data_IF_027205197683
#
_entry.id   IF_027205197683
#
_cell.length_a   1.000
_cell.length_b   1.000
_cell.length_c   1.000
_cell.angle_alpha   90.00
_cell.angle_beta   90.00
_cell.angle_gamma   90.00
#
_symmetry.space_group_name_H-M   'P 1'
#
loop_
_entity.id
_entity.type
_entity.pdbx_description
1 polymer ?
#
# COMPACT_ATOMS: atom_id res chain seq x y z
N UNK A 1 14.24 -5.39 17.38
CA UNK A 1 13.09 -4.74 17.90
C UNK A 1 12.28 -6.07 18.43
N UNK A 2 12.41 -6.01 19.80
CA UNK A 2 11.71 -6.78 20.17
C UNK A 2 10.30 -6.97 20.75
N UNK A 3 9.17 -7.23 20.35
CA UNK A 3 7.96 -7.51 20.98
C UNK A 3 7.05 -6.89 19.68
N UNK A 4 7.29 -6.68 18.24
CA UNK A 4 6.20 -5.77 17.72
C UNK A 4 4.81 -6.55 17.33
N UNK A 5 4.55 -5.55 18.26
CA UNK A 5 2.90 -6.21 18.23
C UNK A 5 1.66 -6.06 17.03
N UNK A 6 2.10 -4.76 16.55
CA UNK A 6 1.17 -3.89 15.89
C UNK A 6 1.69 -3.70 14.66
N UNK A 7 2.44 -4.10 13.40
CA UNK A 7 3.16 -3.87 12.34
C UNK A 7 2.10 -3.11 11.36
N UNK A 8 2.68 -2.35 10.54
CA UNK A 8 1.78 -1.63 9.68
C UNK A 8 2.33 -1.98 8.06
N UNK A 9 1.75 -2.71 7.41
CA UNK A 9 2.36 -2.88 6.08
C UNK A 9 1.51 -1.70 5.06
N UNK A 10 2.08 -0.79 4.40
CA UNK A 10 1.38 0.18 3.37
C UNK A 10 2.03 -0.05 2.17
N UNK A 11 0.90 -0.32 1.46
CA UNK A 11 1.26 -0.55 0.33
C UNK A 11 0.04 0.18 -1.12
N UNK A 12 0.50 -0.23 -2.43
CA UNK A 12 -0.60 0.20 -3.51
C UNK A 12 0.01 -0.51 -4.94
N UNK A 13 0.06 -1.58 -4.79
CA UNK A 13 0.14 -2.47 -5.86
C UNK A 13 1.61 -2.26 -6.61
N UNK A 14 2.23 -1.68 -6.14
CA UNK A 14 3.78 -1.84 -7.14
C UNK A 14 4.41 -3.14 -7.19
N UNK A 15 5.65 -3.40 -7.49
CA UNK A 15 6.49 -4.67 -7.64
C UNK A 15 7.14 -4.19 -6.19
N UNK A 16 7.02 -3.28 -5.96
CA UNK A 16 8.21 -2.91 -4.48
C UNK A 16 7.28 -3.21 -3.43
N UNK A 17 5.88 -3.23 -3.71
CA UNK A 17 5.05 -3.54 -2.50
C UNK A 17 5.31 -5.06 -1.97
N UNK A 18 5.49 -6.36 -2.94
CA UNK A 18 5.82 -7.22 -3.00
C UNK A 18 6.87 -7.98 -1.84
N UNK A 19 7.94 -7.40 -2.18
CA UNK A 19 9.42 -7.29 -1.46
C UNK A 19 8.82 -6.06 -0.20
N UNK A 20 8.25 -5.71 0.42
CA UNK A 20 7.64 -5.44 1.59
C UNK A 20 6.94 -6.10 2.27
N UNK A 21 6.08 -6.80 1.30
CA UNK A 21 4.64 -7.86 2.25
C UNK A 21 5.46 -8.96 2.51
N UNK A 22 7.12 -9.74 1.86
CA UNK A 22 7.72 -10.57 2.33
C UNK A 22 8.22 -9.97 3.12
N UNK A 23 8.96 -9.25 3.53
CA UNK A 23 9.82 -8.82 4.69
C UNK A 23 8.81 -8.25 6.06
N UNK A 24 7.39 -7.77 5.75
CA UNK A 24 6.52 -8.12 7.15
C UNK A 24 6.43 -9.15 7.74
N UNK A 25 6.19 -10.35 6.35
CA UNK A 25 5.80 -11.52 7.23
C UNK A 25 6.52 -12.12 7.88
N UNK A 26 8.20 -11.96 7.18
CA UNK A 26 9.18 -12.21 8.12
C UNK A 26 9.65 -11.64 9.47
N UNK A 27 8.92 -10.47 9.83
CA UNK A 27 9.07 -9.53 10.88
C UNK A 27 7.60 -10.15 11.72
N UNK A 28 6.76 -11.09 11.51
CA UNK A 28 6.01 -11.32 12.34
C UNK A 28 6.04 -12.25 13.17
N UNK A 29 5.51 -12.30 14.55
CA UNK A 29 5.83 -13.40 15.20
C UNK A 29 4.50 -13.63 15.67
N UNK A 30 4.28 -14.78 16.55
CA UNK A 30 3.11 -15.83 16.91
C UNK A 30 2.13 -14.61 17.56
N UNK A 31 2.37 -13.47 18.10
CA UNK A 31 1.62 -12.27 18.95
C UNK A 31 1.63 -11.15 18.25
N UNK A 32 1.90 -11.29 16.66
CA UNK A 32 1.54 -9.97 15.90
C UNK A 32 0.58 -9.61 15.38
N UNK A 33 0.21 -8.84 14.51
CA UNK A 33 -1.00 -8.57 13.90
C UNK A 33 -0.59 -7.57 13.13
N UNK A 34 -0.63 -7.99 11.68
CA UNK A 34 -0.35 -7.50 10.59
C UNK A 34 -1.45 -6.59 10.24
N UNK A 35 -1.59 -5.29 9.65
CA UNK A 35 -2.50 -4.61 9.45
C UNK A 35 -2.14 -4.33 8.02
N UNK A 36 -2.69 -4.37 6.90
CA UNK A 36 -2.13 -4.25 5.63
C UNK A 36 -3.09 -2.89 5.02
N UNK A 37 -2.85 -1.86 4.98
CA UNK A 37 -3.35 -0.98 4.45
C UNK A 37 -3.07 -0.68 3.06
N UNK A 38 -3.69 -0.83 2.59
CA UNK A 38 -3.70 -0.55 0.62
C UNK A 38 -4.38 0.67 -0.25
N UNK A 39 -3.07 1.48 -0.28
CA UNK A 39 -3.91 2.78 -0.86
C UNK A 39 -4.09 2.13 -2.52
N UNK A 40 -5.32 2.70 -3.26
CA UNK A 40 -5.83 2.92 -4.12
C UNK A 40 -5.65 4.06 -4.90
N UNK A 41 -4.83 4.98 -5.37
CA UNK A 41 -4.67 6.04 -5.61
C UNK A 41 -5.65 6.52 -6.14
N UNK A 42 -6.21 7.58 -6.46
CA UNK A 42 -7.11 8.70 -7.27
C UNK A 42 -6.10 8.86 -8.90
N UNK A 43 -5.20 8.16 -9.38
CA UNK A 43 -4.14 8.78 -10.01
C UNK A 43 -4.91 9.19 -11.70
N UNK A 44 -6.50 8.07 -11.89
CA UNK A 44 -6.78 8.04 -12.80
C UNK A 44 -7.17 9.24 -13.48
N UNK A 45 -7.77 10.33 -12.59
CA UNK A 45 -8.31 11.42 -12.54
C UNK A 45 -7.18 12.36 -12.79
N UNK A 46 -5.96 12.63 -12.52
CA UNK A 46 -4.69 13.40 -13.07
C UNK A 46 -4.27 13.03 -14.70
N UNK A 47 -4.11 11.53 -14.71
CA UNK A 47 -4.32 10.85 -16.23
C UNK A 47 -4.75 11.89 -17.31
N UNK A 48 -5.91 11.76 -16.93
CA UNK A 48 -7.58 12.18 -18.08
C UNK A 48 -6.98 13.85 -18.82
N UNK A 49 -6.48 14.14 -17.88
CA UNK A 49 -6.60 16.05 -18.13
C UNK A 49 -7.93 16.59 -17.95
N UNK A 50 -8.12 17.68 -18.08
CA UNK A 50 -9.46 18.94 -18.74
C UNK A 50 -10.45 17.84 -19.73
N UNK A 51 -10.28 17.81 -20.45
CA UNK A 51 -10.36 16.73 -21.41
C UNK A 51 -11.41 15.88 -21.11
N UNK A 52 -10.85 15.09 -20.12
CA UNK A 52 -11.80 14.11 -19.41
C UNK A 52 -13.15 14.18 -18.83
N UNK A 53 -12.97 15.57 -18.13
CA UNK A 53 -14.27 15.92 -17.46
C UNK A 53 -15.68 16.15 -18.62
N UNK A 54 -15.33 16.71 -20.27
CA UNK A 54 -15.75 17.11 -20.87
C UNK A 54 -16.48 15.48 -21.36
N UNK A 55 -16.22 14.40 -21.82
CA UNK A 55 -17.16 13.24 -22.05
C UNK A 55 -17.16 12.27 -20.98
N UNK A 56 -18.35 12.71 -20.27
CA UNK A 56 -18.57 11.91 -19.26
C UNK A 56 -18.63 10.16 -19.65
N UNK A 57 -18.88 9.76 -20.92
CA UNK A 57 -19.53 8.47 -21.36
C UNK A 57 -18.14 7.40 -21.42
N UNK A 58 -17.01 8.29 -21.66
CA UNK A 58 -15.51 7.93 -21.86
C UNK A 58 -15.16 8.12 -20.70
N UNK A 59 -15.37 8.94 -19.65
CA UNK A 59 -14.78 8.73 -18.54
C UNK A 59 -15.22 7.78 -17.36
N UNK A 60 -16.40 7.61 -17.61
CA UNK A 60 -17.05 6.39 -16.66
C UNK A 60 -16.34 5.46 -17.33
N UNK A 61 -16.76 4.88 -18.74
CA UNK A 61 -16.13 3.31 -19.19
C UNK A 61 -14.67 3.17 -18.86
N UNK A 62 -14.24 4.01 -18.63
CA UNK A 62 -12.43 4.36 -18.43
C UNK A 62 -12.44 3.73 -17.09
N UNK A 63 -12.89 5.05 -16.55
CA UNK A 63 -12.65 4.64 -14.79
C UNK A 63 -13.31 3.19 -14.12
N UNK A 64 -14.21 2.83 -14.64
CA UNK A 64 -15.11 1.26 -14.36
C UNK A 64 -13.73 0.18 -14.32
N UNK A 65 -13.27 0.08 -16.23
CA UNK A 65 -12.05 -0.16 -16.73
C UNK A 65 -11.00 -0.63 -15.32
N UNK A 66 -10.26 0.59 -14.80
CA UNK A 66 -9.16 0.71 -14.11
C UNK A 66 -9.31 0.55 -12.53
N UNK A 67 -10.61 0.66 -12.59
CA UNK A 67 -11.51 0.57 -10.88
C UNK A 67 -11.40 -1.24 -11.01
N UNK A 68 -12.04 -2.01 -11.74
CA UNK A 68 -12.14 -3.08 -12.05
C UNK A 68 -10.88 -4.39 -11.81
N UNK A 69 -9.74 -3.16 -12.86
CA UNK A 69 -8.05 -3.75 -13.03
C UNK A 69 -7.73 -3.81 -11.47
N UNK A 70 -7.68 -2.45 -10.80
CA UNK A 70 -7.17 -2.40 -9.56
C UNK A 70 -8.07 -3.50 -8.87
N UNK A 71 -9.33 -3.64 -8.49
CA UNK A 71 -9.58 -4.29 -7.55
C UNK A 71 -9.30 -5.39 -7.54
N UNK A 72 -9.20 -6.40 -8.78
CA UNK A 72 -8.38 -7.80 -9.20
C UNK A 72 -7.55 -7.69 -8.24
N UNK A 73 -6.10 -6.87 -8.36
CA UNK A 73 -5.04 -6.72 -8.20
C UNK A 73 -5.05 -6.89 -6.76
N UNK A 74 -6.07 -6.14 -6.37
CA UNK A 74 -5.87 -5.69 -4.94
C UNK A 74 -6.81 -7.53 -3.56
N UNK A 75 -7.50 -7.68 -5.07
CA UNK A 75 -8.07 -8.87 -4.43
C UNK A 75 -7.29 -10.02 -3.94
N UNK A 76 -5.67 -10.41 -5.08
CA UNK A 76 -5.45 -11.15 -5.73
C UNK A 76 -4.07 -10.77 -4.57
N UNK A 77 -3.80 -9.88 -4.04
CA UNK A 77 -3.15 -9.50 -3.09
C UNK A 77 -3.14 -10.09 -2.14
N UNK A 78 -4.48 -9.23 -1.46
CA UNK A 78 -5.18 -9.93 -0.41
C UNK A 78 -5.17 -11.15 -0.08
N UNK A 79 -5.81 -12.32 -0.80
CA UNK A 79 -5.98 -13.55 -0.89
C UNK A 79 -4.75 -13.98 -0.59
N UNK A 80 -3.39 -13.91 -1.19
CA UNK A 80 -2.03 -14.45 -1.22
C UNK A 80 -1.68 -13.94 0.33
N UNK A 81 -1.88 -13.14 0.80
CA UNK A 81 -0.92 -12.76 1.72
C UNK A 81 -2.02 -12.95 3.46
N UNK A 82 -3.22 -13.42 3.04
CA UNK A 82 -4.09 -14.27 3.48
C UNK A 82 -3.35 -15.44 3.94
N UNK A 83 -3.48 -16.30 3.14
CA UNK A 83 -2.99 -17.49 2.93
C UNK A 83 -1.33 -17.78 3.52
N UNK A 84 -0.95 -16.76 2.83
CA UNK A 84 1.03 -16.60 3.75
C UNK A 84 0.69 -16.66 5.19
N UNK A 85 -0.10 -15.92 6.17
CA UNK A 85 -0.28 -15.25 6.87
C UNK A 85 -1.00 -16.62 7.97
N UNK A 86 -1.98 -17.27 7.48
CA UNK A 86 -2.69 -18.52 7.79
C UNK A 86 -1.44 -19.33 7.79
N UNK A 87 -0.59 -19.74 7.18
CA UNK A 87 0.03 -20.47 7.20
C UNK A 87 1.30 -20.39 8.26
N UNK A 88 1.56 -19.22 8.83
CA UNK A 88 2.27 -18.73 10.20
C UNK A 88 1.47 -18.40 11.36
N UNK A 89 0.61 -18.44 11.19
CA UNK A 89 -0.71 -18.32 12.41
C UNK A 89 -0.58 -16.62 12.67
N UNK A 90 -0.62 -15.96 11.73
CA UNK A 90 -0.24 -14.02 12.07
C UNK A 90 -1.72 -14.19 11.69
N UNK A 91 -2.53 -13.03 12.61
CA UNK A 91 -3.30 -11.90 12.48
C UNK A 91 -3.33 -10.98 11.38
N UNK A 92 -4.03 -11.12 10.18
CA UNK A 92 -3.99 -10.31 9.00
C UNK A 92 -4.89 -9.52 8.78
N UNK A 93 -4.87 -8.00 8.97
CA UNK A 93 -6.23 -7.37 8.80
C UNK A 93 -5.92 -6.51 7.47
N UNK A 94 -6.37 -6.39 6.16
CA UNK A 94 -6.26 -5.84 5.38
C UNK A 94 -7.29 -4.79 5.58
N UNK A 95 -7.20 -3.96 4.91
CA UNK A 95 -8.04 -2.54 4.53
C UNK A 95 -7.77 -1.91 3.71
N UNK A 96 -8.70 -1.67 2.77
CA UNK A 96 -8.41 -0.34 1.47
C UNK A 96 -9.10 0.54 1.28
N UNK A 97 -8.23 1.50 1.00
CA UNK A 97 -8.24 3.11 1.39
C UNK A 97 -8.30 3.72 -0.36
N UNK A 98 -8.53 4.61 -0.43
CA UNK A 98 -8.87 5.52 -1.81
C UNK A 98 -8.49 7.09 -1.39
N UNK A 99 -7.37 7.68 -2.22
CA UNK A 99 -6.61 8.65 -2.23
C UNK A 99 -5.39 8.83 -2.11
N UNK A 100 -5.24 9.86 -1.83
CA UNK A 100 -3.44 10.10 -1.28
C UNK A 100 -2.98 9.25 -0.82
N UNK A 101 -1.98 8.64 -1.08
CA UNK A 101 -1.35 7.28 -0.02
C UNK A 101 -0.44 8.04 1.25
N UNK A 102 -0.07 8.83 0.82
CA UNK A 102 1.01 9.80 1.83
C UNK A 102 -0.22 10.34 2.98
N UNK A 103 -1.20 11.10 2.90
CA UNK A 103 -2.56 11.23 3.49
C UNK A 103 -2.74 9.67 3.90
N UNK A 104 -3.49 9.10 3.43
CA UNK A 104 -3.89 7.76 3.85
C UNK A 104 -3.24 7.59 4.87
N UNK A 105 -2.04 7.01 4.64
CA UNK A 105 -1.02 6.37 5.72
C UNK A 105 -0.80 7.27 6.78
N UNK A 106 -0.84 8.55 7.20
CA UNK A 106 -0.69 9.43 7.86
C UNK A 106 -2.38 9.29 8.92
N UNK A 107 -2.91 8.97 8.28
CA UNK A 107 -4.35 9.28 8.79
C UNK A 107 -4.52 7.60 9.84
N UNK A 108 -3.76 6.76 8.83
CA UNK A 108 -3.92 5.19 9.41
C UNK A 108 -3.19 5.67 11.21
N UNK A 109 -1.88 6.19 11.03
CA UNK A 109 -1.19 6.04 12.09
C UNK A 109 -1.77 7.43 13.14
N UNK A 110 -2.55 7.75 13.02
CA UNK A 110 -2.95 8.57 14.23
C UNK A 110 -5.17 7.37 14.75
N UNK A 111 -5.16 6.59 14.70
CA UNK A 111 -6.10 5.56 14.69
C UNK A 111 -5.81 4.45 15.35
N UNK A 112 -4.21 4.52 15.96
CA UNK A 112 -4.19 3.64 16.55
C UNK A 112 -2.71 2.84 17.32
N UNK A 113 -2.73 1.91 17.72
CA UNK A 113 -1.01 1.81 18.26
C UNK A 113 -0.58 1.05 17.19
N UNK A 114 0.96 1.82 16.10
CA UNK A 114 1.36 1.10 15.54
C UNK A 114 2.92 0.65 16.00
N UNK A 115 3.69 -0.35 15.72
CA UNK A 115 5.08 -0.40 16.41
C UNK A 115 5.64 -0.33 15.37
N UNK A 116 5.78 -0.41 14.15
CA UNK A 116 6.53 -0.49 13.12
C UNK A 116 6.05 -0.44 12.12
N UNK A 117 6.09 0.01 11.06
CA UNK A 117 5.37 0.82 9.36
C UNK A 117 6.73 0.07 8.61
N UNK A 118 6.07 -0.67 7.43
CA UNK A 118 6.81 -1.21 6.56
C UNK A 118 6.30 -0.61 5.06
N UNK A 119 7.62 -0.24 4.31
CA UNK A 119 7.29 0.29 2.99
C UNK A 119 8.04 -0.25 2.01
N UNK A 120 7.62 -0.27 0.71
CA UNK A 120 8.19 -0.65 -0.05
C UNK A 120 9.39 0.74 -0.83
N UNK A 121 9.89 0.50 -1.09
CA UNK A 121 11.18 1.99 -1.57
C UNK A 121 10.46 2.27 -2.96
N UNK A 122 10.43 3.51 -3.32
CA UNK A 122 10.35 4.01 -5.03
C UNK A 122 10.74 3.20 -6.19
N UNK A 123 10.03 3.24 -6.86
CA UNK A 123 10.74 2.90 -8.43
C UNK A 123 11.62 3.67 -8.53
N UNK A 124 12.85 2.74 -9.20
CA UNK A 124 14.09 3.64 -9.71
C UNK A 124 13.96 4.23 -10.61
N UNK A 125 14.16 5.31 -10.95
CA UNK A 125 14.33 5.75 -12.55
C UNK A 125 14.23 5.07 -13.70
N UNK A 126 13.59 5.05 -14.87
CA UNK A 126 13.68 4.64 -15.79
C UNK A 126 13.36 3.43 -15.97
N UNK A 127 12.41 2.75 -14.89
CA UNK A 127 11.81 1.64 -15.06
C UNK A 127 10.10 2.05 -15.09
N UNK A 128 9.45 1.02 -16.05
CA UNK A 128 8.12 1.17 -16.27
C UNK A 128 7.23 0.31 -14.94
N UNK A 129 6.21 1.15 -15.04
CA UNK A 129 4.90 0.42 -14.06
C UNK A 129 4.49 1.38 -13.00
N UNK A 130 3.34 1.65 -12.16
CA UNK A 130 3.03 2.87 -11.06
C UNK A 130 4.14 3.34 -10.36
N UNK A 131 4.46 4.52 -10.34
CA UNK A 131 5.31 4.87 -9.09
C UNK A 131 4.87 5.09 -7.23
N UNK A 132 5.22 4.95 -6.72
CA UNK A 132 4.59 4.78 -5.28
C UNK A 132 5.08 6.44 -4.75
N UNK A 133 3.67 7.15 -4.17
CA UNK A 133 3.87 8.83 -3.41
C UNK A 133 3.57 8.40 -2.57
N UNK A 134 3.43 7.24 -1.79
CA UNK A 134 3.56 7.20 -0.39
C UNK A 134 4.49 7.82 0.39
N UNK A 135 6.03 7.54 -0.27
CA UNK A 135 7.29 7.63 0.53
C UNK A 135 7.93 9.20 0.07
N UNK A 136 7.55 9.93 0.80
CA UNK A 136 7.23 11.66 0.20
C UNK A 136 7.96 12.09 1.76
N UNK A 137 8.92 13.56 1.12
CA UNK A 137 9.64 14.17 2.30
C UNK A 137 8.59 14.57 3.31
N UNK A 138 7.88 14.87 3.12
CA UNK A 138 7.05 15.40 3.86
C UNK A 138 6.12 14.29 4.72
N UNK A 139 6.13 13.21 4.43
CA UNK A 139 5.69 12.24 5.19
C UNK A 139 6.60 11.74 6.47
N UNK A 140 8.22 11.88 5.48
CA UNK A 140 8.90 11.32 6.43
C UNK A 140 9.48 11.85 7.83
N UNK A 141 9.07 13.39 7.10
CA UNK A 141 8.90 14.38 8.89
C UNK A 141 8.52 14.21 9.38
N UNK A 142 6.93 13.45 9.22
CA UNK A 142 5.77 13.50 10.21
C UNK A 142 5.51 12.52 11.14
N UNK A 143 6.62 11.20 10.42
CA UNK A 143 6.45 10.41 11.18
C UNK A 143 7.15 9.80 12.53
N UNK A 144 6.41 9.30 13.43
CA UNK A 144 6.60 9.13 14.93
C UNK A 144 6.68 7.79 15.29
N UNK A 145 6.63 7.11 14.23
CA UNK A 145 6.81 5.69 14.37
C UNK A 145 7.94 4.82 13.34
N UNK A 146 8.80 3.87 14.21
CA UNK A 146 10.07 3.47 13.20
C UNK A 146 9.27 2.52 12.15
N UNK A 147 9.69 3.49 10.70
CA UNK A 147 10.07 2.97 9.70
C UNK A 147 11.33 1.90 9.37
N UNK A 148 10.42 0.69 8.54
CA UNK A 148 11.67 -0.07 7.64
C UNK A 148 11.09 0.23 6.03
N UNK A 149 12.13 0.61 5.64
CA UNK A 149 11.86 1.17 3.74
C UNK A 149 12.40 -0.22 3.33
N UNK A 150 11.89 -1.58 2.00
CA UNK A 150 12.20 -2.67 1.67
C UNK A 150 12.63 -1.94 0.11
N UNK A 151 14.49 -1.87 -0.10
CA UNK A 151 14.51 -1.53 -1.89
C UNK A 151 13.43 -2.69 -2.50
N UNK A 152 13.36 -1.62 -3.71
CA UNK A 152 12.93 -2.03 -5.00
C UNK A 152 13.63 -3.68 -5.52
N UNK A 153 12.84 -4.09 -5.78
CA UNK A 153 13.66 -5.60 -6.28
C UNK A 153 14.47 -5.66 -7.51
N UNK A 154 15.63 -5.95 -7.70
CA UNK A 154 16.25 -5.67 -8.98
C UNK A 154 15.71 -6.33 -10.45
#
# INVERSE_FOLDING_TARGET
>A
MRNLKQILLASHGTPGARAAERAALALCGPKTTLHHLIVVPDFWKGMMGDDWLNNSTTRDTYGRYVEAELEGEVRRQIASLQRQAAKRRIRYRPQVVFGKPEDCLRERLQRGRVDLVVLGAPRPKGKSGLRSRMLTEKLLRSLKVPTLIIPHPA
#
